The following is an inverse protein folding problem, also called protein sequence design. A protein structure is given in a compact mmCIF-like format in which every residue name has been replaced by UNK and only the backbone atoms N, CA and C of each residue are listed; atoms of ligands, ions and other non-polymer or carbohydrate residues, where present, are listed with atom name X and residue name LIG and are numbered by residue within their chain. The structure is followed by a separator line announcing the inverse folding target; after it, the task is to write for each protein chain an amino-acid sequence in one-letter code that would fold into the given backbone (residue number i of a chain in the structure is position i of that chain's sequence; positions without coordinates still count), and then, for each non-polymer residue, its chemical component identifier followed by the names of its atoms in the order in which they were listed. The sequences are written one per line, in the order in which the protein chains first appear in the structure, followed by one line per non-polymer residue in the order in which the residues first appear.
data_IF_959738123917
#
_entry.id   IF_959738123917
#
_cell.length_a   1.000
_cell.length_b   1.000
_cell.length_c   1.000
_cell.angle_alpha   90.00
_cell.angle_beta   90.00
_cell.angle_gamma   90.00
#
_symmetry.space_group_name_H-M   'P 1'
#
loop_
_entity.id
_entity.type
_entity.pdbx_description
1 polymer ?
#
# COMPACT_ATOMS: atom_id res chain seq x y z
N UNK A 1 6.27 -27.50 -16.27
CA UNK A 1 5.36 -27.29 -15.27
C UNK A 1 5.70 -26.63 -14.35
N UNK A 2 5.37 -25.55 -13.58
CA UNK A 2 5.73 -25.38 -11.92
C UNK A 2 7.56 -25.12 -11.91
N UNK A 3 8.18 -24.41 -13.32
CA UNK A 3 9.07 -24.16 -13.33
C UNK A 3 9.51 -22.29 -12.45
N UNK A 4 8.50 -21.74 -12.55
CA UNK A 4 8.59 -20.70 -11.82
C UNK A 4 7.16 -19.75 -12.26
N UNK A 5 7.12 -19.06 -10.73
CA UNK A 5 5.97 -18.31 -10.98
C UNK A 5 5.84 -16.96 -11.34
N UNK A 6 4.65 -16.14 -12.25
CA UNK A 6 4.67 -14.84 -12.61
C UNK A 6 3.75 -14.76 -13.05
N UNK A 7 2.98 -13.60 -13.52
CA UNK A 7 1.59 -12.52 -13.46
C UNK A 7 2.31 -12.31 -15.26
N UNK A 8 1.59 -13.37 -15.97
CA UNK A 8 2.28 -13.82 -17.01
C UNK A 8 1.31 -12.49 -18.27
N UNK A 9 0.68 -11.42 -17.51
CA UNK A 9 -0.40 -10.32 -17.80
C UNK A 9 0.66 -8.85 -17.85
N UNK A 10 1.54 -9.35 -17.16
CA UNK A 10 2.56 -7.89 -16.47
C UNK A 10 4.27 -8.20 -16.84
N UNK A 11 4.73 -9.32 -16.20
CA UNK A 11 5.38 -9.83 -16.65
C UNK A 11 6.29 -10.88 -16.08
N UNK A 12 7.33 -11.59 -17.24
CA UNK A 12 7.85 -12.94 -17.33
C UNK A 12 8.75 -13.17 -18.90
N UNK A 13 9.89 -13.13 -18.91
CA UNK A 13 11.20 -12.84 -20.04
C UNK A 13 11.99 -14.18 -19.22
N UNK A 14 12.59 -14.08 -21.10
CA UNK A 14 13.90 -14.83 -20.92
C UNK A 14 14.74 -14.27 -21.55
N UNK A 15 16.02 -14.75 -21.17
CA UNK A 15 17.37 -13.74 -22.11
C UNK A 15 17.90 -15.31 -21.68
N UNK A 16 18.90 -15.47 -23.45
CA UNK A 16 19.99 -15.86 -23.69
C UNK A 16 21.21 -15.48 -23.44
N UNK A 17 22.23 -15.49 -22.31
CA UNK A 17 23.17 -15.44 -22.85
C UNK A 17 24.03 -15.11 -24.33
N UNK A 18 24.53 -13.65 -24.45
CA UNK A 18 25.14 -13.62 -25.79
C UNK A 18 26.43 -14.07 -26.21
N UNK A 19 27.07 -14.66 -25.64
CA UNK A 19 28.26 -15.99 -25.56
C UNK A 19 28.00 -16.95 -25.05
N UNK A 20 26.98 -17.57 -24.85
CA UNK A 20 27.06 -18.77 -23.87
C UNK A 20 25.36 -19.04 -24.49
N UNK A 21 24.90 -19.93 -25.78
CA UNK A 21 23.30 -20.55 -25.95
C UNK A 21 23.20 -21.73 -24.65
N UNK A 22 23.59 -22.47 -24.21
CA UNK A 22 23.71 -23.29 -22.89
C UNK A 22 22.67 -22.50 -21.43
N UNK A 23 23.61 -20.91 -21.59
CA UNK A 23 22.92 -19.99 -20.07
C UNK A 23 21.89 -19.66 -20.51
N UNK A 24 20.95 -20.02 -19.85
CA UNK A 24 19.39 -18.96 -19.83
C UNK A 24 19.64 -18.27 -18.89
N UNK A 25 18.69 -17.07 -18.96
CA UNK A 25 17.85 -16.43 -17.80
C UNK A 25 16.30 -16.69 -17.51
N UNK A 26 15.59 -16.68 -16.80
CA UNK A 26 14.10 -16.50 -16.95
C UNK A 26 13.97 -16.09 -15.58
N UNK A 27 12.58 -14.90 -15.41
CA UNK A 27 12.22 -14.26 -14.49
C UNK A 27 10.82 -13.63 -14.62
N UNK A 28 10.71 -13.62 -13.39
CA UNK A 28 9.10 -13.25 -12.97
C UNK A 28 9.44 -12.73 -11.44
N UNK A 29 8.43 -13.62 -10.27
CA UNK A 29 8.23 -13.22 -9.56
C UNK A 29 9.82 -13.77 -9.08
N UNK A 30 10.14 -15.47 -8.89
CA UNK A 30 11.53 -15.60 -8.48
C UNK A 30 12.80 -15.31 -10.42
N UNK A 31 14.08 -15.21 -9.63
CA UNK A 31 14.90 -15.20 -11.04
C UNK A 31 15.55 -16.55 -10.77
N UNK A 32 15.72 -17.02 -12.24
CA UNK A 32 16.29 -18.41 -12.14
C UNK A 32 17.13 -18.50 -13.37
N UNK A 33 18.17 -18.94 -13.41
CA UNK A 33 19.25 -19.73 -14.24
C UNK A 33 19.49 -20.50 -14.80
N UNK A 34 19.77 -21.08 -16.18
CA UNK A 34 19.83 -22.36 -16.94
C UNK A 34 21.51 -22.61 -17.25
N UNK A 35 22.27 -23.67 -17.21
CA UNK A 35 23.95 -23.48 -17.35
C UNK A 35 23.68 -24.64 -18.60
N UNK A 36 22.63 -25.43 -18.84
CA UNK A 36 22.46 -26.42 -19.51
C UNK A 36 21.32 -26.49 -21.15
N UNK A 37 20.88 -25.35 -21.22
CA UNK A 37 20.21 -24.67 -22.58
C UNK A 37 18.74 -25.28 -21.62
N UNK A 38 18.37 -25.00 -20.77
CA UNK A 38 17.02 -25.04 -20.13
C UNK A 38 15.90 -26.66 -19.52
N UNK A 39 17.26 -27.56 -19.27
CA UNK A 39 17.19 -28.84 -18.77
C UNK A 39 16.69 -28.74 -17.04
N UNK A 40 17.95 -28.01 -16.25
CA UNK A 40 18.09 -27.68 -14.69
C UNK A 40 18.29 -26.30 -15.14
N UNK A 41 17.07 -25.97 -13.76
CA UNK A 41 17.15 -24.25 -13.36
C UNK A 41 17.38 -24.46 -11.71
N UNK A 42 17.97 -23.04 -11.59
CA UNK A 42 18.30 -23.00 -10.20
C UNK A 42 18.20 -21.14 -10.02
N UNK A 43 17.65 -21.11 -8.60
CA UNK A 43 17.56 -19.86 -8.13
C UNK A 43 18.83 -18.61 -8.03
N UNK A 44 19.06 -17.82 -8.22
CA UNK A 44 20.20 -16.53 -8.40
C UNK A 44 19.56 -15.24 -7.36
N UNK A 45 18.22 -15.96 -6.80
CA UNK A 45 17.95 -14.37 -6.38
C UNK A 45 18.33 -14.47 -5.17
N UNK A 46 19.18 -13.84 -4.46
CA UNK A 46 19.63 -13.84 -2.87
C UNK A 46 18.16 -13.23 -2.06
N UNK A 47 18.52 -13.06 -0.78
CA UNK A 47 18.15 -12.21 0.36
C UNK A 47 17.87 -11.11 0.22
N UNK A 48 18.66 -10.32 -0.31
CA UNK A 48 19.35 -8.56 -0.61
C UNK A 48 18.57 -8.32 -2.01
N UNK A 49 17.93 -9.43 -3.06
CA UNK A 49 17.18 -9.44 -4.09
C UNK A 49 15.67 -9.11 -4.20
N UNK A 50 15.21 -8.49 -4.21
CA UNK A 50 13.54 -8.22 -4.46
C UNK A 50 12.72 -8.96 -5.14
N UNK A 51 12.23 -9.98 -5.44
CA UNK A 51 10.98 -10.39 -5.79
C UNK A 51 10.54 -9.57 -7.20
N UNK A 52 9.52 -10.47 -8.28
CA UNK A 52 9.19 -9.36 -8.73
C UNK A 52 9.91 -8.71 -9.95
N UNK A 53 10.95 -9.49 -10.53
CA UNK A 53 11.70 -9.29 -11.65
C UNK A 53 11.20 -8.36 -13.42
N UNK A 54 11.68 -6.94 -13.01
CA UNK A 54 10.97 -6.70 -14.81
C UNK A 54 11.96 -6.42 -15.78
N UNK A 55 12.96 -6.87 -15.79
CA UNK A 55 14.36 -6.66 -16.55
C UNK A 55 15.71 -6.99 -16.42
N UNK A 56 16.09 -7.79 -17.13
CA UNK A 56 17.35 -8.23 -16.45
C UNK A 56 18.41 -7.91 -17.64
N UNK A 57 19.70 -7.11 -18.14
CA UNK A 57 20.52 -6.81 -18.60
C UNK A 57 21.91 -7.98 -18.25
N UNK A 58 22.30 -8.48 -19.44
CA UNK A 58 23.36 -9.45 -19.54
C UNK A 58 25.08 -8.52 -20.45
N UNK A 59 25.73 -8.54 -19.69
CA UNK A 59 27.19 -7.65 -20.06
C UNK A 59 27.51 -8.15 -21.09
N UNK A 60 27.51 -8.30 -22.37
CA UNK A 60 28.22 -9.25 -23.64
C UNK A 60 29.50 -9.24 -24.02
N UNK A 61 29.92 -8.53 -22.56
CA UNK A 61 31.87 -8.42 -22.92
C UNK A 61 32.22 -8.69 -21.60
N UNK A 62 31.84 -9.23 -21.24
CA UNK A 62 32.01 -9.51 -19.44
C UNK A 62 31.21 -10.36 -18.61
N UNK A 63 31.51 -11.90 -18.93
CA UNK A 63 30.09 -12.83 -18.58
C UNK A 63 30.39 -12.98 -17.10
N UNK A 64 29.04 -12.73 -16.74
CA UNK A 64 28.61 -12.98 -14.76
C UNK A 64 28.65 -11.40 -14.71
N UNK A 65 28.06 -10.76 -15.51
CA UNK A 65 27.89 -9.36 -15.10
C UNK A 65 26.49 -8.93 -15.31
N UNK A 66 25.17 -9.09 -14.45
CA UNK A 66 24.07 -8.35 -14.86
C UNK A 66 23.64 -7.56 -13.71
N UNK A 67 22.71 -6.83 -14.91
CA UNK A 67 22.28 -5.52 -14.05
C UNK A 67 20.87 -6.15 -13.78
N UNK A 68 19.99 -5.82 -13.08
CA UNK A 68 18.58 -6.53 -12.71
C UNK A 68 17.62 -5.18 -12.08
N UNK A 69 16.19 -5.16 -13.21
CA UNK A 69 15.35 -4.30 -12.25
C UNK A 69 14.36 -5.30 -11.50
N UNK A 70 13.73 -4.90 -10.31
CA UNK A 70 12.90 -5.50 -9.73
C UNK A 70 11.89 -4.37 -8.84
N UNK A 71 10.48 -4.46 -8.00
CA UNK A 71 9.97 -4.02 -7.05
C UNK A 71 10.95 -3.31 -6.19
N UNK A 72 12.09 -3.67 -5.82
CA UNK A 72 13.07 -3.08 -5.02
C UNK A 72 13.88 -1.83 -5.09
N UNK A 73 13.97 -1.91 -6.56
CA UNK A 73 14.72 -1.44 -7.21
C UNK A 73 16.15 -2.00 -8.19
N UNK A 74 17.42 -1.56 -8.42
CA UNK A 74 18.32 -2.02 -9.45
C UNK A 74 19.35 -2.75 -8.43
N UNK A 75 19.86 -3.99 -8.65
CA UNK A 75 20.72 -4.96 -8.00
C UNK A 75 21.70 -5.42 -8.89
N UNK A 76 23.05 -5.51 -8.98
CA UNK A 76 24.04 -5.34 -9.91
C UNK A 76 24.87 -6.87 -8.98
N UNK A 77 25.23 -7.87 -10.43
CA UNK A 77 26.12 -8.99 -9.91
C UNK A 77 27.57 -8.91 -10.98
N UNK A 78 28.19 -9.11 -10.80
CA UNK A 78 29.66 -9.44 -10.73
C UNK A 78 30.22 -10.94 -11.10
N UNK A 79 29.56 -11.65 -10.49
CA UNK A 79 29.62 -12.74 -10.73
C UNK A 79 28.56 -13.87 -10.66
N UNK A 80 27.79 -13.33 -11.56
CA UNK A 80 26.47 -14.61 -12.14
C UNK A 80 25.43 -14.72 -11.09
N UNK A 81 25.41 -13.85 -10.08
CA UNK A 81 24.22 -13.72 -9.78
C UNK A 81 24.88 -14.46 -8.07
N UNK A 82 26.04 -15.25 -7.96
CA UNK A 82 26.53 -15.33 -6.26
C UNK A 82 26.43 -14.62 -5.24
N UNK A 83 26.88 -13.03 -5.93
CA UNK A 83 26.41 -12.09 -4.66
C UNK A 83 26.04 -11.11 -5.80
N UNK A 84 24.91 -10.43 -5.33
CA UNK A 84 24.42 -9.05 -5.48
C UNK A 84 24.90 -7.51 -4.27
N UNK A 85 24.89 -6.29 -5.27
CA UNK A 85 24.98 -5.08 -4.99
C UNK A 85 23.42 -4.56 -5.21
N UNK A 86 22.95 -4.20 -4.20
CA UNK A 86 21.96 -2.96 -4.07
C UNK A 86 21.71 -1.74 -4.71
N UNK A 87 21.70 -1.56 -6.13
CA UNK A 87 22.00 0.24 -5.69
C UNK A 87 20.78 1.03 -4.96
N UNK A 88 21.26 1.65 -3.84
CA UNK A 88 20.36 2.14 -2.83
C UNK A 88 20.64 3.68 -3.10
N UNK A 89 21.21 3.98 -4.27
CA UNK A 89 21.37 5.75 -4.46
C UNK A 89 19.84 6.22 -5.41
N UNK A 90 19.01 5.46 -5.76
CA UNK A 90 17.69 5.08 -6.83
C UNK A 90 16.60 6.34 -5.64
N UNK A 91 16.77 7.60 -5.66
CA UNK A 91 15.41 8.37 -4.84
C UNK A 91 14.43 8.02 -5.27
N UNK A 92 13.25 7.09 -5.99
CA UNK A 92 11.81 7.01 -6.00
C UNK A 92 11.38 6.32 -5.11
N UNK A 93 9.93 6.13 -5.45
CA UNK A 93 9.69 5.24 -4.29
C UNK A 93 7.44 5.46 -5.08
N UNK A 94 6.62 4.03 -5.05
CA UNK A 94 5.89 4.73 -5.40
C UNK A 94 4.82 4.34 -4.25
N UNK A 95 4.37 5.72 -3.85
CA UNK A 95 3.66 5.97 -2.68
C UNK A 95 1.93 5.29 -2.83
N UNK A 96 1.56 4.88 -2.35
CA UNK A 96 0.04 4.36 -2.11
C UNK A 96 -0.68 5.91 -1.47
N UNK A 97 0.11 6.35 -0.44
CA UNK A 97 -0.54 7.18 0.73
C UNK A 97 0.94 7.83 1.29
N UNK A 98 0.47 9.27 1.83
CA UNK A 98 1.53 9.96 2.43
C UNK A 98 0.93 10.94 3.62
N UNK A 99 1.81 11.03 4.89
CA UNK A 99 0.97 11.78 5.67
C UNK A 99 2.27 12.30 6.40
N UNK A 100 1.74 13.62 7.62
CA UNK A 100 3.00 14.04 8.35
C UNK A 100 2.51 13.97 9.97
N UNK A 101 3.35 14.36 10.79
CA UNK A 101 3.28 14.11 12.13
C UNK A 101 3.03 15.50 12.54
N UNK A 102 3.44 17.04 12.23
CA UNK A 102 3.22 18.20 12.52
C UNK A 102 4.26 18.77 13.53
N UNK A 103 4.90 17.84 13.64
CA UNK A 103 6.41 17.83 14.62
C UNK A 103 7.26 19.23 13.96
N UNK A 104 7.96 20.02 14.77
CA UNK A 104 9.23 20.96 14.42
C UNK A 104 10.15 20.30 14.71
N UNK A 105 11.36 19.97 13.75
CA UNK A 105 11.26 19.30 12.28
C UNK A 105 10.07 18.39 11.79
N UNK A 106 8.97 18.26 11.20
CA UNK A 106 7.94 17.47 11.07
C UNK A 106 8.88 16.31 10.17
N UNK A 107 8.52 14.88 10.35
CA UNK A 107 8.64 14.04 9.93
C UNK A 107 7.35 13.98 8.70
N UNK A 108 7.64 12.92 7.42
CA UNK A 108 7.17 12.63 6.68
C UNK A 108 6.86 10.77 6.65
N UNK A 109 5.43 10.85 6.42
CA UNK A 109 5.03 9.01 6.54
C UNK A 109 4.71 8.59 5.25
N UNK A 110 5.67 8.01 4.94
CA UNK A 110 4.90 7.22 3.33
C UNK A 110 4.48 5.48 3.35
N UNK A 111 3.79 4.81 2.47
CA UNK A 111 3.19 3.65 2.39
C UNK A 111 3.53 3.71 0.95
N UNK A 112 4.59 2.50 0.78
CA UNK A 112 5.01 2.28 -0.64
C UNK A 112 4.68 1.29 -0.80
N UNK A 113 4.26 0.75 -2.52
CA UNK A 113 4.04 -0.59 -3.24
C UNK A 113 5.23 -1.26 -3.04
N UNK A 114 5.78 -2.42 -2.93
CA UNK A 114 6.57 -2.93 -2.46
C UNK A 114 7.71 -2.88 -1.40
N UNK A 115 7.78 -1.89 -1.35
CA UNK A 115 8.39 -1.61 0.07
C UNK A 115 8.28 -0.77 0.95
N UNK A 116 6.82 -1.01 2.03
CA UNK A 116 6.76 -1.47 2.75
C UNK A 116 6.38 0.54 3.52
N UNK A 117 6.28 0.69 4.64
CA UNK A 117 5.73 1.85 5.37
C UNK A 117 7.47 2.85 5.76
N UNK A 118 7.83 3.80 5.30
CA UNK A 118 9.06 4.48 5.74
C UNK A 118 8.25 5.95 6.50
N UNK A 119 9.24 6.38 7.37
CA UNK A 119 9.20 8.02 7.83
C UNK A 119 10.29 8.74 8.22
N UNK A 120 10.66 9.76 7.83
CA UNK A 120 11.76 10.76 8.11
C UNK A 120 11.78 11.89 8.00
N UNK A 121 12.54 12.49 8.27
CA UNK A 121 12.53 14.46 8.83
C UNK A 121 12.50 14.57 7.58
N UNK A 122 11.43 15.67 6.90
CA UNK A 122 11.08 16.46 5.70
C UNK A 122 12.44 16.98 5.20
N UNK A 123 13.62 17.87 6.24
CA UNK A 123 14.51 18.48 5.90
C UNK A 123 15.86 17.32 5.94
N UNK A 124 15.64 16.34 5.95
CA UNK A 124 16.41 15.16 5.28
C UNK A 124 17.64 15.65 4.15
N UNK A 125 18.77 15.55 3.92
CA UNK A 125 19.68 15.68 3.03
C UNK A 125 20.42 15.07 2.64
N UNK A 126 20.45 14.62 1.53
CA UNK A 126 21.25 13.33 0.86
C UNK A 126 22.65 13.81 1.22
N UNK A 127 23.03 12.52 1.88
CA UNK A 127 24.87 12.59 2.14
C UNK A 127 24.97 11.20 1.71
N UNK A 128 26.32 11.33 1.04
CA UNK A 128 27.37 9.81 0.93
C UNK A 128 27.80 9.32 1.98
N UNK A 129 27.41 10.03 3.03
CA UNK A 129 27.91 9.25 4.22
C UNK A 129 27.11 8.61 4.95
N UNK A 130 26.20 8.40 4.55
CA UNK A 130 25.07 7.09 5.19
C UNK A 130 25.36 6.50 4.58
N UNK A 131 25.80 5.55 3.87
CA UNK A 131 26.21 4.47 3.09
C UNK A 131 27.50 3.78 3.82
N UNK A 132 28.12 5.18 4.06
CA UNK A 132 29.36 4.77 5.04
C UNK A 132 28.94 4.39 6.68
N UNK A 133 28.24 5.04 7.13
CA UNK A 133 27.94 5.06 8.35
C UNK A 133 26.94 4.70 8.78
N UNK A 134 25.76 4.04 7.84
CA UNK A 134 24.85 3.82 8.10
C UNK A 134 23.58 4.57 9.22
N UNK A 135 23.79 5.73 9.15
CA UNK A 135 22.96 6.60 9.89
C UNK A 135 21.87 7.49 8.77
N UNK A 136 20.75 6.18 8.05
CA UNK A 136 20.25 6.83 7.29
C UNK A 136 19.08 7.41 7.87
N UNK A 137 18.57 8.48 7.56
CA UNK A 137 17.62 9.32 8.61
C UNK A 137 16.35 8.74 8.47
N UNK A 138 15.84 8.16 6.92
CA UNK A 138 14.59 7.86 6.79
C UNK A 138 14.45 6.31 7.40
N UNK A 139 13.69 5.83 8.19
CA UNK A 139 13.12 4.44 8.71
C UNK A 139 12.06 3.66 8.67
N UNK A 140 12.23 2.07 8.10
CA UNK A 140 11.24 1.36 7.70
C UNK A 140 10.41 1.16 9.07
N UNK A 141 8.93 1.05 9.01
CA UNK A 141 8.09 1.06 10.17
C UNK A 141 7.61 -0.46 9.76
N UNK A 142 7.53 -0.61 8.67
CA UNK A 142 6.60 -1.99 8.49
C UNK A 142 6.82 -2.28 7.14
N UNK A 143 7.09 -4.13 6.96
CA UNK A 143 7.06 -4.21 5.39
C UNK A 143 5.79 -4.69 4.96
N UNK A 144 6.10 -4.90 3.68
CA UNK A 144 4.14 -5.23 2.63
C UNK A 144 4.64 -4.18 1.79
N UNK A 145 3.20 -4.35 1.19
CA UNK A 145 2.48 -3.05 0.75
C UNK A 145 2.54 -1.97 1.66
N UNK A 146 2.86 -0.93 1.66
CA UNK A 146 2.73 0.06 2.73
C UNK A 146 1.62 0.93 2.44
N UNK A 147 0.59 0.93 3.36
CA UNK A 147 -0.84 1.48 2.62
C UNK A 147 -1.17 2.73 3.49
N UNK A 148 -2.27 2.81 3.80
CA UNK A 148 -2.45 4.28 4.61
C UNK A 148 -2.10 4.40 5.75
N UNK A 149 -1.90 5.67 6.31
CA UNK A 149 -1.24 6.09 7.41
C UNK A 149 -1.55 7.06 8.46
N UNK A 150 -1.85 6.73 9.76
CA UNK A 150 -2.64 7.80 10.62
C UNK A 150 -1.59 7.97 11.88
N UNK A 151 -1.14 9.33 12.37
CA UNK A 151 -0.93 9.43 13.43
C UNK A 151 -1.12 10.25 14.41
N UNK A 152 -1.31 9.80 15.70
CA UNK A 152 -1.66 10.18 16.62
C UNK A 152 -1.35 11.90 17.01
N UNK A 153 -2.60 12.84 16.85
CA UNK A 153 -1.85 14.45 16.98
C UNK A 153 -0.81 14.27 18.37
N UNK A 154 -1.49 14.01 19.53
CA UNK A 154 -1.07 13.89 20.68
C UNK A 154 0.33 13.30 20.68
N UNK A 155 0.61 12.49 20.14
CA UNK A 155 2.00 11.59 20.68
C UNK A 155 2.02 10.88 19.39
N UNK A 156 3.26 11.28 18.37
CA UNK A 156 3.76 11.04 16.82
C UNK A 156 4.49 9.80 17.19
N UNK A 157 4.59 8.96 18.10
CA UNK A 157 4.97 7.56 18.45
C UNK A 157 4.09 6.76 18.00
N UNK A 158 2.80 7.15 18.47
CA UNK A 158 1.38 6.03 18.52
C UNK A 158 1.21 6.70 16.53
N UNK A 159 1.33 5.26 16.14
CA UNK A 159 0.91 5.45 14.19
C UNK A 159 -0.16 4.02 13.77
N UNK A 160 -0.95 4.19 12.89
CA UNK A 160 -2.00 3.35 12.43
C UNK A 160 -1.51 3.13 11.55
N UNK A 161 -1.14 2.12 10.30
CA UNK A 161 -0.97 1.70 9.49
C UNK A 161 -0.42 0.35 9.00
N UNK A 162 -0.79 -0.10 8.23
CA UNK A 162 -0.57 -1.46 7.65
C UNK A 162 0.06 -2.04 6.21
N UNK A 163 -0.23 -3.06 6.12
CA UNK A 163 -0.39 -3.84 4.43
C UNK A 163 -1.69 -3.61 3.55
N UNK A 164 -1.81 -4.19 2.41
CA UNK A 164 -2.78 -4.52 1.72
C UNK A 164 -4.18 -5.18 2.77
N UNK A 165 -5.24 -5.32 2.05
CA UNK A 165 -6.35 -5.46 2.57
C UNK A 165 -6.78 -5.33 4.18
N UNK A 166 -6.79 -4.29 4.54
CA UNK A 166 -6.79 -3.81 5.75
C UNK A 166 -6.13 -4.49 6.81
N UNK A 167 -4.52 -4.91 6.91
CA UNK A 167 -4.08 -5.81 7.61
C UNK A 167 -3.20 -4.37 8.40
N UNK A 168 -3.74 -3.50 9.25
CA UNK A 168 -3.22 -2.75 9.79
C UNK A 168 -2.89 -2.68 11.79
N UNK A 169 -2.47 -2.11 11.60
CA UNK A 169 -1.79 -1.97 13.24
C UNK A 169 -1.84 -0.93 14.07
N UNK A 170 -1.78 -0.60 15.33
CA UNK A 170 -1.78 0.43 15.71
C UNK A 170 -0.27 -0.34 16.57
N UNK A 171 1.04 0.93 16.32
CA UNK A 171 2.04 0.85 16.73
C UNK A 171 2.84 1.55 17.49
N UNK A 172 3.52 1.12 18.46
CA UNK A 172 4.08 2.23 18.96
C UNK A 172 5.81 2.60 19.04
N UNK A 173 6.09 3.65 18.21
CA UNK A 173 7.66 3.24 17.51
C UNK A 173 8.64 3.24 18.71
N UNK A 174 8.22 4.22 19.71
CA UNK A 174 9.10 4.38 21.25
C UNK A 174 9.81 2.78 21.57
N UNK A 175 8.30 2.37 21.96
CA UNK A 175 8.40 0.89 22.80
C UNK A 175 8.63 -0.16 21.62
N UNK A 176 8.08 -0.12 20.15
CA UNK A 176 8.34 -1.11 19.21
C UNK A 176 6.27 -1.58 19.02
N UNK A 177 6.19 -1.95 20.49
CA UNK A 177 5.00 -2.60 20.75
C UNK A 177 3.95 -2.50 19.65
N UNK A 178 3.23 -3.70 19.30
CA UNK A 178 2.15 -3.48 17.76
C UNK A 178 1.29 -4.17 17.71
N UNK A 179 0.15 -3.65 17.83
CA UNK A 179 -1.37 -4.70 17.96
C UNK A 179 -2.76 -4.32 16.88
N UNK A 180 -2.62 -5.63 16.07
CA UNK A 180 -3.41 -5.44 15.22
C UNK A 180 -5.45 -4.61 15.25
N UNK A 181 -5.10 -3.75 14.69
CA UNK A 181 -6.86 -3.20 14.64
C UNK A 181 -7.85 -3.69 13.58
N UNK A 182 -7.66 -4.51 12.95
CA UNK A 182 -8.71 -4.41 11.72
C UNK A 182 -9.74 -5.54 12.75
N UNK A 183 -11.10 -4.57 11.82
CA UNK A 183 -12.13 -5.00 12.35
C UNK A 183 -12.32 -7.01 11.97
N UNK A 184 -13.17 -7.76 12.62
CA UNK A 184 -13.54 -8.88 12.64
C UNK A 184 -15.27 -9.03 12.76
N UNK A 185 -15.25 -9.85 11.67
CA UNK A 185 -16.92 -9.96 11.43
C UNK A 185 -17.19 -11.38 12.63
N UNK A 186 -18.26 -11.05 13.53
CA UNK A 186 -18.67 -12.40 14.20
C UNK A 186 -18.65 -13.54 13.38
N UNK A 187 -18.46 -15.14 14.38
CA UNK A 187 -19.00 -16.06 13.87
C UNK A 187 -20.11 -16.38 13.23
N UNK A 188 -20.48 -16.53 11.97
CA UNK A 188 -21.57 -17.02 11.39
C UNK A 188 -22.08 -16.00 10.07
N UNK A 189 -21.16 -15.08 10.30
CA UNK A 189 -21.66 -13.52 9.62
C UNK A 189 -21.05 -13.87 8.00
N UNK A 190 -21.29 -13.08 7.15
CA UNK A 190 -20.57 -12.90 6.07
C UNK A 190 -19.32 -12.06 6.33
N UNK A 191 -17.73 -12.93 5.57
CA UNK A 191 -16.57 -11.98 5.66
C UNK A 191 -16.76 -10.51 5.26
N UNK A 192 -16.02 -9.63 6.06
CA UNK A 192 -16.18 -8.39 5.74
C UNK A 192 -15.08 -7.93 3.95
N UNK A 193 -15.69 -7.22 3.31
CA UNK A 193 -14.73 -6.86 2.25
C UNK A 193 -14.11 -5.79 2.23
N UNK A 194 -12.57 -6.42 2.19
CA UNK A 194 -11.71 -4.85 2.49
C UNK A 194 -11.16 -4.59 1.00
N UNK A 195 -10.95 -3.44 0.56
CA UNK A 195 -10.23 -3.01 -0.58
C UNK A 195 -8.50 -2.86 -0.49
N UNK A 196 -7.73 -3.36 -1.74
CA UNK A 196 -6.84 -3.57 -1.59
C UNK A 196 -5.90 -1.97 -0.58
N UNK A 197 -6.17 -1.00 -0.56
CA UNK A 197 -5.94 -0.03 -0.36
C UNK A 197 -7.12 0.36 0.84
N UNK A 198 -7.24 -0.54 1.39
CA UNK A 198 -8.61 -0.12 2.99
C UNK A 198 -8.21 1.39 3.44
N UNK A 199 -9.36 2.19 3.41
CA UNK A 199 -9.08 3.74 4.24
C UNK A 199 -9.37 2.97 5.60
N UNK A 200 -8.38 4.10 6.27
CA UNK A 200 -8.46 4.18 7.89
C UNK A 200 -8.36 5.61 7.99
N UNK A 201 -9.23 6.02 9.31
CA UNK A 201 -8.90 7.39 9.45
C UNK A 201 -9.31 7.79 11.51
N UNK A 202 -8.22 8.40 11.32
CA UNK A 202 -8.54 8.97 12.81
C UNK A 202 -9.49 10.26 12.70
N UNK A 203 -9.68 10.33 13.62
CA UNK A 203 -10.90 11.25 14.24
C UNK A 203 -10.31 13.09 13.85
N UNK A 204 -10.43 13.61 13.34
CA UNK A 204 -10.19 14.78 14.59
C UNK A 204 -10.19 15.41 15.29
N UNK A 205 -11.69 15.16 15.51
CA UNK A 205 -11.80 15.77 17.12
C UNK A 205 -11.91 15.17 18.32
N UNK A 206 -11.51 13.68 18.08
CA UNK A 206 -11.47 13.18 18.76
C UNK A 206 -10.30 11.85 18.93
N UNK A 207 -9.13 11.75 18.86
CA UNK A 207 -7.89 10.96 18.69
C UNK A 207 -7.70 9.43 19.40
N UNK A 208 -8.96 9.15 20.27
CA UNK A 208 -9.11 8.17 20.81
C UNK A 208 -10.27 7.05 20.20
N UNK A 209 -10.86 7.97 18.62
CA UNK A 209 -11.85 7.43 17.87
C UNK A 209 -11.10 7.44 16.31
N UNK A 210 -10.91 6.20 15.99
CA UNK A 210 -10.87 5.53 14.63
C UNK A 210 -11.49 4.63 14.05
N UNK A 211 -12.15 5.33 12.53
CA UNK A 211 -12.89 5.02 11.83
C UNK A 211 -12.00 3.88 10.46
N UNK A 212 -12.62 2.78 10.21
CA UNK A 212 -12.27 1.92 9.64
C UNK A 212 -13.32 0.96 8.40
N UNK A 213 -12.90 1.42 7.22
CA UNK A 213 -14.13 0.77 6.10
C UNK A 213 -13.50 -0.52 5.47
N UNK A 214 -14.37 -1.46 5.50
CA UNK A 214 -14.43 -2.26 4.67
C UNK A 214 -15.67 -2.15 3.68
N UNK A 215 -16.80 -3.14 3.81
CA UNK A 215 -18.13 -2.78 2.98
C UNK A 215 -19.19 -1.92 3.49
N UNK A 216 -18.15 -1.94 5.07
CA UNK A 216 -19.29 -1.48 6.02
C UNK A 216 -18.27 -0.32 6.48
N UNK A 217 -19.22 0.89 7.50
CA UNK A 217 -17.99 1.57 8.42
C UNK A 217 -18.27 1.10 9.93
N UNK A 218 -16.80 0.95 10.20
CA UNK A 218 -16.56 0.38 11.54
C UNK A 218 -16.15 1.65 12.48
N UNK A 219 -16.79 1.91 13.51
CA UNK A 219 -15.98 3.07 14.38
C UNK A 219 -15.58 2.47 15.66
N UNK A 220 -14.35 2.67 16.28
CA UNK A 220 -13.83 2.93 17.74
C UNK A 220 -13.64 3.75 18.63
N UNK A 221 -14.12 3.97 19.90
CA UNK A 221 -13.71 4.88 20.28
C UNK A 221 -12.45 4.70 21.15
N UNK A 222 -11.90 3.07 21.31
CA UNK A 222 -11.33 3.38 22.24
C UNK A 222 -9.62 2.70 21.55
N UNK A 223 -9.08 3.40 20.38
CA UNK A 223 -7.99 3.58 19.90
C UNK A 223 -7.55 1.76 19.13
N UNK A 224 -9.03 1.80 18.69
CA UNK A 224 -9.07 0.26 17.63
C UNK A 224 -8.97 -1.23 18.53
N UNK A 225 -9.13 -0.93 19.79
CA UNK A 225 -9.63 -2.50 20.97
C UNK A 225 -10.41 -2.71 20.62
N UNK A 226 -11.51 -2.08 20.22
CA UNK A 226 -13.24 -3.15 20.25
C UNK A 226 -13.73 -1.64 19.15
N UNK A 227 -15.16 -2.62 18.29
CA UNK A 227 -15.29 -1.99 16.95
C UNK A 227 -16.79 -2.04 16.84
N UNK A 228 -17.54 -1.01 16.79
CA UNK A 228 -18.99 -0.70 16.22
C UNK A 228 -19.00 -0.43 14.48
N UNK A 229 -19.89 -1.61 14.12
CA UNK A 229 -20.50 -1.44 12.73
C UNK A 229 -21.25 -0.15 12.52
N UNK A 230 -21.27 1.39 12.42
CA UNK A 230 -22.33 1.78 12.24
C UNK A 230 -23.05 2.28 11.01
N UNK A 231 -22.67 0.91 9.94
CA UNK A 231 -23.85 1.61 8.34
C UNK A 231 -24.19 0.08 8.04
N UNK A 232 -25.03 0.36 7.09
CA UNK A 232 -25.33 -1.01 6.48
C UNK A 232 -23.79 -0.98 5.26
N UNK A 233 -24.13 -2.41 4.27
CA UNK A 233 -23.73 -2.28 3.20
C UNK A 233 -23.73 -1.31 2.44
N UNK A 234 -22.59 -0.53 2.57
CA UNK A 234 -22.46 1.25 1.54
C UNK A 234 -21.92 0.68 0.09
N UNK A 235 -22.33 -0.18 -0.38
CA UNK A 235 -21.57 -0.49 -2.10
C UNK A 235 -23.40 -1.11 -2.40
N UNK A 236 -22.67 -1.40 -3.68
CA UNK A 236 -23.84 -2.23 -4.33
C UNK A 236 -23.51 -3.51 -4.39
N UNK A 237 -22.59 -3.91 -3.51
CA UNK A 237 -22.50 -5.48 -3.20
C UNK A 237 -21.41 -6.33 -3.68
N UNK A 238 -21.05 -7.42 -3.62
CA UNK A 238 -19.74 -8.22 -3.64
C UNK A 238 -19.75 -8.38 -5.05
N UNK A 239 -18.67 -8.37 -6.11
CA UNK A 239 -18.62 -9.37 -6.94
C UNK A 239 -17.67 -10.43 -7.20
N UNK A 240 -17.61 -11.67 -7.65
CA UNK A 240 -16.61 -12.63 -7.84
C UNK A 240 -15.41 -12.08 -8.53
N UNK A 241 -14.12 -12.52 -8.32
CA UNK A 241 -13.20 -11.89 -8.66
C UNK A 241 -11.82 -12.41 -8.37
N UNK A 242 -10.88 -11.64 -8.48
CA UNK A 242 -9.11 -11.62 -8.08
C UNK A 242 -9.05 -11.06 -6.43
N UNK A 243 -9.69 -9.81 -6.59
CA UNK A 243 -9.78 -8.75 -5.49
C UNK A 243 -11.03 -8.63 -4.87
N UNK A 244 -11.72 -8.31 -3.53
CA UNK A 244 -12.65 -8.02 -3.21
C UNK A 244 -13.09 -6.65 -4.08
N UNK A 245 -14.55 -6.53 -3.80
CA UNK A 245 -15.37 -5.61 -4.98
C UNK A 245 -16.27 -5.33 -4.47
N UNK A 246 -16.98 -3.86 -4.28
CA UNK A 246 -17.79 -3.77 -3.13
C UNK A 246 -17.13 -3.15 -2.14
N UNK A 247 -16.20 -2.57 -1.43
CA UNK A 247 -15.32 -2.03 -0.56
C UNK A 247 -15.43 -0.65 -0.61
N UNK A 248 -15.09 -0.17 0.58
CA UNK A 248 -15.07 1.67 0.73
C UNK A 248 -13.54 2.01 0.53
N UNK A 249 -13.55 2.73 -0.50
CA UNK A 249 -12.16 3.24 -0.84
C UNK A 249 -11.69 4.81 -0.21
N UNK A 250 -12.43 4.85 0.55
CA UNK A 250 -12.30 6.59 1.13
C UNK A 250 -13.23 7.31 2.53
N UNK A 251 -12.65 7.42 3.42
CA UNK A 251 -13.35 7.88 4.58
C UNK A 251 -12.88 9.39 4.73
N UNK A 252 -14.11 10.49 4.84
CA UNK A 252 -14.11 11.97 5.22
C UNK A 252 -14.57 12.02 5.91
N UNK A 253 -14.81 12.29 7.77
CA UNK A 253 -14.67 12.59 8.83
C UNK A 253 -14.98 14.66 8.38
N UNK A 254 -16.16 15.25 8.82
CA UNK A 254 -16.11 16.68 8.74
C UNK A 254 -15.15 17.30 9.89
N UNK A 255 -14.19 18.07 9.36
CA UNK A 255 -13.57 18.84 10.86
C UNK A 255 -14.70 19.74 11.63
N UNK A 256 -15.56 20.43 11.05
CA UNK A 256 -16.18 20.96 11.34
C UNK A 256 -17.23 20.12 12.35
N UNK A 257 -17.75 19.29 12.67
CA UNK A 257 -18.88 18.75 13.05
C UNK A 257 -18.48 17.01 12.97
N UNK A 258 -18.20 16.14 13.93
CA UNK A 258 -18.03 14.95 14.45
C UNK A 258 -19.09 13.94 14.02
N UNK A 259 -20.53 14.52 14.21
CA UNK A 259 -21.62 13.58 13.74
C UNK A 259 -21.64 13.47 12.02
N UNK A 260 -20.91 14.41 10.93
CA UNK A 260 -20.96 14.21 9.55
C UNK A 260 -19.90 13.63 9.19
N UNK A 261 -20.33 11.80 8.61
CA UNK A 261 -19.23 11.30 7.95
C UNK A 261 -19.82 11.18 6.73
N UNK A 262 -18.71 11.31 5.92
CA UNK A 262 -18.62 10.83 4.15
C UNK A 262 -17.92 9.47 3.83
N UNK A 263 -18.69 8.64 2.99
CA UNK A 263 -18.20 7.53 2.40
C UNK A 263 -17.85 7.15 1.15
N UNK A 264 -17.24 6.91 0.24
CA UNK A 264 -16.97 5.94 -1.19
C UNK A 264 -16.54 4.90 -1.37
N UNK A 265 -16.88 4.34 -2.13
CA UNK A 265 -16.93 2.87 -2.53
C UNK A 265 -16.34 2.74 -4.04
N UNK A 266 -15.54 1.52 -4.58
CA UNK A 266 -14.95 1.30 -5.84
C UNK A 266 -15.80 1.05 -6.91
N UNK A 267 -17.18 1.01 -6.04
CA UNK A 267 -18.37 0.71 -7.36
C UNK A 267 -18.99 1.92 -7.36
N UNK A 268 -18.79 3.28 -6.61
CA UNK A 268 -19.28 4.49 -7.16
C UNK A 268 -19.68 5.08 -6.28
N UNK A 269 -20.49 4.31 -4.92
CA UNK A 269 -21.60 4.83 -4.13
C UNK A 269 -20.73 5.86 -3.23
N UNK A 270 -21.28 7.11 -3.00
CA UNK A 270 -21.21 7.97 -1.91
C UNK A 270 -22.53 7.92 -0.93
N UNK A 271 -21.79 7.85 0.02
CA UNK A 271 -23.05 8.16 1.33
C UNK A 271 -22.87 8.83 2.11
N UNK A 272 -23.34 9.93 3.05
CA UNK A 272 -23.38 11.07 4.07
C UNK A 272 -24.57 10.23 5.28
N UNK A 273 -23.45 11.02 6.54
CA UNK A 273 -24.67 10.58 7.85
C UNK A 273 -24.21 11.80 8.37
N UNK A 274 -25.35 12.63 9.03
CA UNK A 274 -25.37 13.16 9.72
C UNK A 274 -25.42 13.36 11.46
N UNK A 275 -25.31 12.15 11.52
CA UNK A 275 -25.97 11.92 13.11
C UNK A 275 -25.06 10.68 13.32
N UNK A 276 -23.65 10.84 13.39
CA UNK A 276 -23.09 9.61 13.91
C UNK A 276 -23.10 8.19 13.32
N UNK A 277 -23.50 8.51 12.04
CA UNK A 277 -23.74 6.84 11.58
C UNK A 277 -25.23 5.81 12.32
N UNK A 278 -25.76 6.77 12.66
CA UNK A 278 -27.70 6.31 13.42
C UNK A 278 -28.11 6.34 11.65
N UNK A 279 -27.83 6.76 10.81
CA UNK A 279 -28.83 6.85 9.26
C UNK A 279 -27.70 7.39 7.92
N UNK A 280 -27.86 7.16 6.88
CA UNK A 280 -27.14 6.94 6.07
C UNK A 280 -27.57 7.56 4.63
N UNK A 281 -27.05 8.13 3.97
CA UNK A 281 -28.39 8.75 2.49
C UNK A 281 -26.79 8.97 1.17
N UNK A 282 -27.35 8.17 0.45
CA UNK A 282 -26.82 8.04 -0.86
C UNK A 282 -26.90 9.33 -1.75
N UNK A 283 -25.64 10.22 -1.98
CA UNK A 283 -25.87 11.29 -2.09
C UNK A 283 -25.05 11.16 -4.13
N UNK A 284 -24.45 10.06 -4.48
CA UNK A 284 -24.01 9.51 -5.72
C UNK A 284 -24.91 9.65 -6.90
N UNK A 285 -26.33 10.05 -7.22
CA UNK A 285 -26.87 9.53 -7.98
C UNK A 285 -26.89 10.56 -9.14
N UNK A 286 -26.37 11.15 -8.90
CA UNK A 286 -26.17 12.91 -10.05
C UNK A 286 -24.82 12.22 -10.71
N UNK A 287 -24.03 11.58 -10.23
CA UNK A 287 -23.01 11.10 -10.28
C UNK A 287 -22.35 10.00 -11.74
N UNK A 288 -21.41 10.23 -12.02
CA UNK A 288 -20.93 9.44 -13.00
C UNK A 288 -21.26 7.43 -12.26
N UNK A 289 -21.64 6.96 -12.76
CA UNK A 289 -22.12 5.18 -12.13
C UNK A 289 -20.94 4.35 -12.03
N UNK A 290 -20.63 3.91 -11.43
CA UNK A 290 -19.68 3.01 -11.50
C UNK A 290 -17.96 3.37 -11.27
N UNK A 291 -17.96 4.26 -11.07
CA UNK A 291 -16.17 4.83 -11.05
C UNK A 291 -15.90 4.26 -10.36
N UNK A 292 -14.60 4.20 -9.48
CA UNK A 292 -13.99 4.08 -8.20
C UNK A 292 -13.63 5.89 -7.45
N UNK A 293 -14.71 6.10 -6.74
CA UNK A 293 -14.47 7.05 -5.75
C UNK A 293 -12.92 7.22 -5.00
N UNK A 294 -12.18 7.97 -5.89
CA UNK A 294 -10.72 7.58 -5.17
C UNK A 294 -10.50 8.62 -4.00
N UNK A 295 -11.19 9.40 -3.69
CA UNK A 295 -11.05 10.29 -2.64
C UNK A 295 -12.20 11.73 -2.06
N UNK A 296 -12.31 11.78 -0.91
CA UNK A 296 -13.81 12.48 -0.38
C UNK A 296 -13.00 13.41 0.45
N UNK A 297 -13.31 14.69 -0.16
CA UNK A 297 -12.50 15.31 1.81
C UNK A 297 -13.44 17.08 1.55
N UNK A 298 -13.95 16.38 2.94
CA UNK A 298 -15.15 17.14 3.74
C UNK A 298 -14.67 18.45 3.71
N UNK A 299 -15.24 19.65 3.28
CA UNK A 299 -14.65 20.75 3.66
C UNK A 299 -14.38 21.48 5.20
N UNK A 300 -13.67 22.33 5.46
CA UNK A 300 -12.92 22.90 6.61
C UNK A 300 -13.84 24.30 6.72
N UNK A 301 -14.56 24.79 6.33
CA UNK A 301 -15.59 26.13 5.60
C UNK A 301 -16.63 26.10 5.63
N UNK A 302 -17.33 25.30 5.26
CA UNK A 302 -18.46 24.76 5.56
C UNK A 302 -19.01 23.26 5.52
N UNK A 303 -19.66 22.65 6.34
CA UNK A 303 -20.14 21.88 6.80
C UNK A 303 -21.02 20.81 5.76
N UNK A 304 -21.64 21.38 4.77
CA UNK A 304 -22.57 21.55 3.79
C UNK A 304 -21.93 20.63 2.31
N UNK A 305 -20.64 21.35 2.24
CA UNK A 305 -19.35 21.18 1.27
C UNK A 305 -18.72 20.00 1.47
N UNK A 306 -18.82 19.38 0.07
CA UNK A 306 -17.85 18.27 0.08
C UNK A 306 -17.22 17.79 -1.73
N UNK A 307 -15.83 17.44 -1.72
CA UNK A 307 -15.14 17.39 -2.56
C UNK A 307 -14.78 15.83 -3.10
N UNK A 308 -15.02 15.33 -4.37
CA UNK A 308 -15.13 14.31 -5.06
C UNK A 308 -14.63 13.61 -5.87
N UNK A 309 -13.13 12.98 -5.89
CA UNK A 309 -12.58 12.44 -7.05
C UNK A 309 -12.82 10.86 -7.46
N UNK A 310 -13.46 11.03 -8.76
CA UNK A 310 -13.73 9.36 -9.30
C UNK A 310 -12.80 9.56 -10.57
N UNK A 311 -12.77 8.24 -10.48
CA UNK A 311 -11.43 7.48 -11.19
C UNK A 311 -11.83 6.42 -12.24
N UNK A 312 -11.87 6.39 -13.63
CA UNK A 312 -12.24 5.69 -14.37
C UNK A 312 -10.97 5.24 -15.25
N UNK A 313 -9.65 5.82 -15.20
CA UNK A 313 -8.97 5.17 -16.18
C UNK A 313 -8.67 3.55 -16.58
N UNK A 314 -9.15 2.93 -15.81
CA UNK A 314 -9.38 1.65 -15.90
C UNK A 314 -10.80 1.27 -16.97
N UNK A 315 -11.21 2.23 -17.01
CA UNK A 315 -12.51 2.14 -18.08
C UNK A 315 -12.38 2.78 -19.38
N UNK A 316 -11.22 3.47 -19.29
CA UNK A 316 -10.49 4.27 -20.54
C UNK A 316 -11.48 5.71 -20.75
N UNK A 317 -12.22 5.42 -19.51
CA UNK A 317 -12.77 7.08 -18.91
C UNK A 317 -12.01 8.04 -18.57
N UNK A 318 -11.40 9.33 -19.10
CA UNK A 318 -10.39 9.85 -18.35
C UNK A 318 -11.34 11.08 -18.58
#
# INVERSE_FOLDING_TARGET
EGLYYSYGYYFGKIHVDPNNSNKIYTYGVPLITSDDGGKTFYTIGKENVHADHHDLWINPNKPGHLINGNDGGVNITYDDGENWIKNNSTEVGQFYSINVDYQKPYNVYGGLQDNGVWMGPHNAIPSKRWNMTGKYPWKSILGGDGMEIQIDSRNPNIVYTGSQFGFYSRLDLETGKRRSVKPVHELGQSPFRFNWQTPIRLSSHNQDVLYYGSNFLHKSIDKGESWETISEDLTKGGKLGNVPYGTLTTISESPINEDVIYTGSDDGMIYITKNGGKTWKNISKDLPQDLWVSKLYASSHDENIIYASLDGYRWDNF
#
